data_IF_136083209396
#
_entry.id   IF_136083209396
#
_cell.length_a   1.000
_cell.length_b   1.000
_cell.length_c   1.000
_cell.angle_alpha   90.00
_cell.angle_beta   90.00
_cell.angle_gamma   90.00
#
_symmetry.space_group_name_H-M   'P 1'
#
loop_
_entity.id
_entity.type
_entity.pdbx_description
1 polymer ?
#
# COMPACT_ATOMS: atom_id res chain seq x y z
N UNK A 1 -14.25 9.25 16.09
CA UNK A 1 -12.73 9.49 15.35
C UNK A 1 -13.01 10.62 13.99
N UNK A 2 -12.31 11.39 13.92
CA UNK A 2 -12.76 12.73 12.54
C UNK A 2 -11.77 12.74 11.48
N UNK A 3 -12.61 12.41 10.45
CA UNK A 3 -12.13 11.87 9.33
C UNK A 3 -10.43 12.85 8.67
N UNK A 4 -10.28 13.32 9.31
CA UNK A 4 -8.82 14.51 9.26
C UNK A 4 -7.75 13.73 9.98
N UNK A 5 -8.19 12.94 10.65
CA UNK A 5 -6.95 11.86 11.55
C UNK A 5 -5.83 11.22 10.72
N UNK A 6 -4.96 11.27 10.47
CA UNK A 6 -3.69 10.92 9.72
C UNK A 6 -3.18 9.71 10.19
N UNK A 7 -2.80 8.84 9.14
CA UNK A 7 -2.12 7.41 9.18
C UNK A 7 -1.21 7.50 8.78
N UNK A 8 -0.17 6.80 8.82
CA UNK A 8 1.37 6.71 8.07
C UNK A 8 1.06 5.35 7.86
N UNK A 9 1.40 4.84 6.50
CA UNK A 9 1.31 3.39 6.08
C UNK A 9 2.93 3.17 5.49
N UNK A 10 3.50 2.42 6.09
CA UNK A 10 5.16 2.12 6.07
C UNK A 10 5.44 0.65 5.36
N UNK A 11 6.14 0.66 4.27
CA UNK A 11 6.53 -0.76 3.79
C UNK A 11 8.22 -0.78 4.10
N UNK A 12 8.59 -1.29 3.97
CA UNK A 12 10.22 -1.79 4.38
C UNK A 12 10.36 -3.08 3.19
N UNK A 13 10.92 -3.51 1.87
CA UNK A 13 11.46 -4.56 0.86
C UNK A 13 12.75 -4.82 1.52
N UNK A 14 13.12 -5.62 2.36
CA UNK A 14 14.19 -6.38 2.61
C UNK A 14 15.74 -5.63 2.35
N UNK A 15 16.01 -5.00 1.74
CA UNK A 15 16.98 -4.13 1.33
C UNK A 15 17.18 -2.86 2.15
N UNK A 16 18.64 -2.50 2.00
CA UNK A 16 18.81 -1.14 2.79
C UNK A 16 18.38 -0.36 2.27
N UNK A 17 17.43 0.44 3.40
CA UNK A 17 16.74 1.94 2.66
C UNK A 17 15.97 2.10 1.65
N UNK A 18 15.16 0.36 1.48
CA UNK A 18 14.33 0.83 0.80
C UNK A 18 13.05 0.65 1.70
N UNK A 19 12.66 2.54 1.97
CA UNK A 19 11.64 2.42 2.70
C UNK A 19 10.65 3.24 1.85
N UNK A 20 9.32 2.53 1.70
CA UNK A 20 8.17 3.33 1.12
C UNK A 20 7.27 3.40 2.36
N UNK A 21 7.16 5.22 2.51
CA UNK A 21 6.06 5.85 3.41
C UNK A 21 5.00 6.45 2.66
N UNK A 22 4.22 6.45 3.10
CA UNK A 22 2.57 7.51 2.23
C UNK A 22 1.67 8.07 3.94
N UNK A 23 1.70 9.40 3.98
CA UNK A 23 0.61 9.47 4.87
C UNK A 23 -0.37 9.93 4.39
N UNK A 24 -1.79 9.40 4.86
CA UNK A 24 -3.07 9.24 4.36
C UNK A 24 -4.25 9.97 5.36
N UNK A 25 -4.99 10.66 5.22
CA UNK A 25 -6.34 10.60 6.29
C UNK A 25 -7.13 9.79 5.93
N UNK A 26 -7.79 9.46 7.53
CA UNK A 26 -9.01 8.21 7.20
C UNK A 26 -10.17 8.98 6.26
N UNK A 27 -10.32 10.21 5.74
CA UNK A 27 -11.66 10.89 4.17
C UNK A 27 -10.89 10.32 3.48
N UNK A 28 -9.28 10.11 2.62
CA UNK A 28 -8.78 10.07 1.90
C UNK A 28 -8.60 7.92 1.92
N UNK A 29 -8.77 7.61 2.58
CA UNK A 29 -8.93 6.10 2.65
C UNK A 29 -10.46 5.69 2.54
N UNK A 30 -11.25 6.33 2.81
CA UNK A 30 -13.10 6.29 2.60
C UNK A 30 -13.27 5.35 3.95
N UNK A 31 -12.87 6.06 5.15
CA UNK A 31 -13.37 5.23 6.63
C UNK A 31 -14.41 5.72 7.08
N UNK A 32 -15.59 5.13 7.13
CA UNK A 32 -17.02 5.54 7.86
C UNK A 32 -16.94 5.10 8.77
N UNK A 33 -17.08 5.41 10.04
CA UNK A 33 -17.38 4.68 11.39
C UNK A 33 -18.88 4.68 11.78
N UNK A 34 -19.90 4.60 10.59
CA UNK A 34 -20.81 3.64 10.75
C UNK A 34 -20.81 2.18 10.14
N UNK A 35 -20.18 2.24 8.79
CA UNK A 35 -19.78 0.90 7.99
C UNK A 35 -18.36 0.21 8.88
N UNK A 36 -17.36 0.62 9.31
CA UNK A 36 -16.30 0.13 9.40
C UNK A 36 -16.03 0.35 11.00
N UNK A 37 -16.96 -0.20 11.70
CA UNK A 37 -16.95 -0.34 13.34
C UNK A 37 -15.72 -1.00 14.00
N UNK A 38 -14.48 -1.67 12.96
CA UNK A 38 -13.36 -1.89 13.30
C UNK A 38 -12.14 -1.27 12.67
N UNK A 39 -11.57 -0.30 13.49
CA UNK A 39 -11.14 0.56 12.15
C UNK A 39 -9.17 -0.22 12.10
N UNK A 40 -8.76 -1.05 13.02
CA UNK A 40 -7.97 -1.97 13.31
C UNK A 40 -7.57 -2.67 11.75
N UNK A 41 -8.89 -3.62 11.79
CA UNK A 41 -8.88 -4.24 10.88
C UNK A 41 -9.16 -3.70 9.29
N UNK A 42 -9.55 -2.28 9.13
CA UNK A 42 -10.28 -1.55 8.21
C UNK A 42 -8.46 -0.91 7.89
N UNK A 43 -7.99 -0.51 8.55
CA UNK A 43 -6.61 -0.25 8.26
C UNK A 43 -5.72 -1.11 7.64
N UNK A 44 -5.71 -2.27 8.49
CA UNK A 44 -5.09 -3.50 8.11
C UNK A 44 -5.21 -3.81 6.36
N UNK A 45 -6.18 -3.94 6.07
CA UNK A 45 -6.71 -4.11 4.72
C UNK A 45 -6.42 -3.09 3.86
N UNK A 46 -6.27 -1.96 4.10
CA UNK A 46 -5.47 -0.86 3.38
C UNK A 46 -4.28 -0.84 3.23
N UNK A 47 -3.96 -0.99 3.79
CA UNK A 47 -2.64 -1.09 4.24
C UNK A 47 -1.86 -2.30 3.00
N UNK A 48 -2.50 -3.54 3.30
CA UNK A 48 -2.23 -4.68 2.71
C UNK A 48 -2.34 -3.89 1.31
N UNK A 49 -3.68 -3.57 0.46
CA UNK A 49 -3.86 -3.05 -0.88
C UNK A 49 -2.96 -2.01 -1.22
N UNK A 50 -2.83 -1.42 -0.34
CA UNK A 50 -1.07 -0.02 -0.66
C UNK A 50 -0.31 -0.76 -0.91
N UNK A 51 0.62 -1.59 -0.18
CA UNK A 51 1.76 -2.34 0.19
C UNK A 51 1.81 -3.17 -1.23
N UNK A 52 1.23 -3.58 -2.08
CA UNK A 52 1.09 -4.65 -2.99
C UNK A 52 1.39 -3.79 -4.39
N UNK A 53 1.06 -2.77 -4.41
CA UNK A 53 1.59 -1.89 -5.79
C UNK A 53 2.91 -1.72 -5.19
N UNK A 54 3.35 -2.13 -4.48
CA UNK A 54 5.08 -1.86 -4.24
C UNK A 54 5.96 -2.89 -4.53
N UNK A 55 4.89 -4.28 -3.50
CA UNK A 55 5.79 -5.76 -3.51
C UNK A 55 5.77 -6.56 -5.19
N UNK A 56 4.84 -5.70 -6.29
CA UNK A 56 4.86 -6.22 -7.57
C UNK A 56 5.92 -6.75 -8.02
N UNK A 57 6.67 -7.90 -7.86
CA UNK A 57 8.06 -8.03 -8.58
C UNK A 57 7.56 -8.94 -9.52
N UNK A 58 7.39 -8.31 -10.91
CA UNK A 58 6.64 -8.59 -12.55
C UNK A 58 8.48 -9.63 -13.06
N UNK A 59 8.08 -10.45 -13.48
CA UNK A 59 9.12 -11.54 -14.34
C UNK A 59 9.10 -11.01 -16.25
N UNK A 60 9.63 -11.15 -16.60
CA UNK A 60 9.59 -10.70 -18.33
C UNK A 60 10.80 -11.91 -18.77
N UNK A 61 9.83 -12.99 -19.85
CA UNK A 61 10.87 -13.46 -20.43
C UNK A 61 11.21 -12.56 -21.86
N UNK A 62 12.59 -12.40 -22.14
CA UNK A 62 13.20 -11.55 -23.17
C UNK A 62 13.66 -12.89 -24.38
N UNK A 63 12.96 -13.20 -24.92
CA UNK A 63 13.41 -14.27 -25.52
C UNK A 63 14.58 -13.74 -27.15
N UNK A 64 15.59 -14.46 -26.48
CA UNK A 64 16.80 -14.18 -27.56
C UNK A 64 16.84 -14.39 -28.98
N UNK A 65 15.95 -13.70 -30.11
CA UNK A 65 16.03 -13.51 -31.05
C UNK A 65 15.86 -12.84 -32.07
N UNK A 66 16.03 -11.82 -33.10
CA UNK A 66 17.09 -11.88 -34.34
C UNK A 66 17.69 -10.91 -34.64
N UNK A 67 18.91 -11.04 -34.38
CA UNK A 67 19.51 -10.53 -35.78
C UNK A 67 18.76 -9.62 -37.14
N UNK A 68 18.57 -8.59 -37.17
CA UNK A 68 18.23 -8.02 -38.66
C UNK A 68 19.15 -7.18 -38.51
#
# INVERSE_FOLDING_TARGET
MNGNTKVSFTLRIGLANCLQEDIFTLEELGYDPNIDIDLDKFLEDQWREWSMNYIDGSFRIKEANEIG
#
